data_IF_808543341424
#
_entry.id   IF_808543341424
#
_cell.length_a   1.000
_cell.length_b   1.000
_cell.length_c   1.000
_cell.angle_alpha   90.00
_cell.angle_beta   90.00
_cell.angle_gamma   90.00
#
_symmetry.space_group_name_H-M   'P 1'
#
loop_
_entity.id
_entity.type
_entity.pdbx_description
1 polymer ?
#
# COMPACT_ATOMS: atom_id res chain seq x y z
N UNK A 1 -8.03 4.79 -2.57
CA UNK A 1 -6.30 5.09 -1.65
C UNK A 1 -6.23 6.52 -1.10
N UNK A 2 -6.18 7.32 -1.98
CA UNK A 2 -5.97 8.60 -2.32
C UNK A 2 -7.03 9.68 -1.17
N UNK A 3 -7.96 9.12 -0.88
CA UNK A 3 -9.24 9.97 -0.10
C UNK A 3 -8.98 9.76 1.11
N UNK A 4 -8.41 8.62 1.75
CA UNK A 4 -7.48 8.54 3.02
C UNK A 4 -6.55 8.98 3.24
N UNK A 5 -5.77 9.18 2.65
CA UNK A 5 -4.05 10.26 2.86
C UNK A 5 -4.99 11.73 2.99
N UNK A 6 -5.71 12.08 2.24
CA UNK A 6 -6.33 13.28 2.51
C UNK A 6 -7.23 13.29 3.49
N UNK A 7 -7.95 12.69 4.05
CA UNK A 7 -8.35 12.82 4.72
C UNK A 7 -7.93 13.70 6.00
N UNK A 8 -8.36 14.59 6.96
CA UNK A 8 -7.78 15.53 8.16
C UNK A 8 -7.65 13.99 9.43
N UNK A 9 -6.76 14.29 10.28
CA UNK A 9 -6.20 13.23 11.01
C UNK A 9 -6.93 13.85 12.11
N UNK A 10 -8.30 12.77 12.91
CA UNK A 10 -8.58 13.46 13.85
C UNK A 10 -8.21 12.82 14.61
N UNK A 11 -8.58 13.95 16.34
CA UNK A 11 -7.97 13.73 17.35
C UNK A 11 -8.79 13.55 18.46
N UNK A 12 -9.04 12.65 19.01
CA UNK A 12 -8.36 11.49 19.99
C UNK A 12 -8.25 10.27 18.43
N UNK A 13 -6.83 9.84 18.22
CA UNK A 13 -6.84 8.66 17.17
C UNK A 13 -7.56 7.66 17.61
N UNK A 14 -8.17 6.69 17.22
CA UNK A 14 -8.57 6.01 17.22
C UNK A 14 -7.61 4.53 17.00
N UNK A 15 -7.27 3.48 18.42
CA UNK A 15 -6.48 2.99 18.63
C UNK A 15 -7.25 1.45 18.94
N UNK A 16 -6.80 0.57 18.60
CA UNK A 16 -7.22 -1.14 18.26
C UNK A 16 -5.99 -1.88 18.95
N UNK A 17 -6.14 -3.02 19.27
CA UNK A 17 -5.33 -3.53 20.20
C UNK A 17 -4.71 -3.16 21.38
N UNK A 18 -5.11 -2.21 21.61
CA UNK A 18 -4.25 -1.48 23.09
C UNK A 18 -3.25 -0.73 22.41
N UNK A 19 -2.96 -0.56 21.21
CA UNK A 19 -1.94 0.32 21.19
C UNK A 19 -1.85 0.57 19.50
N UNK A 20 -2.24 -0.21 18.63
CA UNK A 20 -1.95 0.02 17.26
C UNK A 20 -3.21 1.28 16.49
N UNK A 21 -2.53 2.43 15.75
CA UNK A 21 -3.46 4.03 14.98
C UNK A 21 -4.46 2.36 14.12
N UNK A 22 -5.79 2.59 13.95
CA UNK A 22 -7.00 2.02 13.43
C UNK A 22 -6.60 2.15 11.97
N UNK A 23 -6.12 3.49 11.38
CA UNK A 23 -5.72 4.21 10.61
C UNK A 23 -4.63 3.58 9.57
N UNK A 24 -3.57 3.13 10.35
CA UNK A 24 -2.74 2.29 10.09
C UNK A 24 -2.75 1.15 9.58
N UNK A 25 -3.89 0.08 10.41
CA UNK A 25 -4.36 -1.03 9.32
C UNK A 25 -4.73 -1.31 8.08
N UNK A 26 -5.95 0.26 8.29
CA UNK A 26 -6.50 0.17 6.64
C UNK A 26 -5.75 0.67 5.85
N UNK A 27 -4.27 1.47 5.82
CA UNK A 27 -3.37 1.11 4.64
C UNK A 27 -2.68 0.11 4.81
N UNK A 28 -2.11 -0.48 5.27
CA UNK A 28 -1.45 -2.11 5.16
C UNK A 28 -2.52 -2.72 4.15
N UNK A 29 -3.77 -3.03 4.83
CA UNK A 29 -4.96 -3.66 3.79
C UNK A 29 -4.94 -2.55 2.18
N UNK A 30 -5.05 -1.46 2.00
CA UNK A 30 -5.26 -0.54 1.02
C UNK A 30 -4.05 -1.11 -0.04
N UNK A 31 -2.76 -1.59 0.67
CA UNK A 31 -1.57 -1.41 0.04
C UNK A 31 -1.61 -3.16 -0.26
N UNK A 32 -1.92 -3.77 0.24
CA UNK A 32 -1.91 -5.20 0.22
C UNK A 32 -2.93 -5.44 -1.14
N UNK A 33 -4.39 -4.97 -1.07
CA UNK A 33 -4.99 -4.97 -2.59
C UNK A 33 -4.54 -4.16 -3.73
N UNK A 34 -3.70 -3.09 -3.38
CA UNK A 34 -3.25 -2.02 -4.44
C UNK A 34 -2.40 -3.07 -4.70
N UNK A 35 -1.38 -3.50 -4.37
CA UNK A 35 -0.30 -4.42 -4.80
C UNK A 35 -1.18 -5.73 -5.70
N UNK A 36 -1.28 -6.54 -5.15
CA UNK A 36 -2.01 -7.90 -5.44
C UNK A 36 -3.13 -7.26 -6.89
N UNK A 37 -4.20 -6.59 -6.80
CA UNK A 37 -4.88 -6.14 -7.89
C UNK A 37 -3.89 -5.24 -9.12
N UNK A 38 -3.01 -4.33 -8.85
CA UNK A 38 -2.32 -4.06 -10.31
C UNK A 38 -1.37 -4.82 -10.48
N UNK A 39 -0.76 -6.08 -9.78
CA UNK A 39 -0.34 -6.98 -10.35
C UNK A 39 -1.03 -7.87 -11.55
N UNK A 40 -2.12 -8.09 -10.87
CA UNK A 40 -2.96 -8.85 -11.52
C UNK A 40 -3.30 -8.32 -13.09
N UNK A 41 -4.18 -7.34 -12.69
CA UNK A 41 -4.18 -6.30 -14.28
C UNK A 41 -3.25 -6.16 -14.89
N UNK A 42 -1.76 -5.95 -14.37
CA UNK A 42 -0.41 -5.72 -15.08
C UNK A 42 -0.44 -7.30 -16.02
N UNK A 43 -0.65 -8.23 -15.19
CA UNK A 43 -0.03 -9.40 -15.75
C UNK A 43 -1.30 -10.21 -17.28
N UNK A 44 -2.32 -9.59 -17.02
CA UNK A 44 -3.49 -10.05 -18.02
C UNK A 44 -3.54 -9.06 -19.35
N UNK A 45 -2.54 -8.39 -19.17
CA UNK A 45 -2.20 -7.46 -20.19
C UNK A 45 -1.60 -8.22 -21.81
N UNK A 46 -2.81 -8.99 -22.38
CA UNK A 46 -2.29 -9.82 -23.35
C UNK A 46 -1.55 -8.83 -24.92
N UNK A 47 -2.10 -7.43 -25.03
CA UNK A 47 -1.49 -6.70 -25.82
C UNK A 47 -0.25 -6.14 -25.58
N UNK A 48 0.10 -6.14 -24.42
CA UNK A 48 1.05 -5.06 -24.22
C UNK A 48 2.10 -6.27 -23.07
N UNK A 49 3.24 -6.82 -23.66
CA UNK A 49 3.87 -7.52 -23.42
C UNK A 49 5.09 -7.38 -22.67
N UNK A 50 5.86 -5.75 -22.99
CA UNK A 50 6.77 -5.45 -22.20
C UNK A 50 6.15 -4.74 -21.05
N UNK A 51 5.04 -4.31 -20.72
CA UNK A 51 4.39 -3.62 -19.31
C UNK A 51 4.06 -5.56 -18.46
N UNK A 52 3.73 -6.19 -18.97
CA UNK A 52 3.35 -8.04 -18.44
C UNK A 52 5.17 -8.06 -17.91
N UNK A 53 5.98 -8.17 -18.80
CA UNK A 53 7.36 -8.46 -18.36
C UNK A 53 8.04 -7.35 -16.92
N UNK A 54 7.73 -6.05 -17.26
CA UNK A 54 8.15 -5.48 -16.03
C UNK A 54 6.80 -5.17 -14.57
N UNK A 55 5.72 -5.74 -14.63
CA UNK A 55 5.09 -5.28 -13.62
C UNK A 55 5.67 -5.31 -12.46
N UNK A 56 5.97 -7.01 -12.05
CA UNK A 56 6.90 -7.32 -10.82
C UNK A 56 8.20 -5.85 -10.79
N UNK A 57 8.52 -4.86 -11.28
CA UNK A 57 9.03 -3.44 -11.14
C UNK A 57 8.56 -2.64 -10.52
N UNK A 58 7.34 -2.56 -11.62
CA UNK A 58 6.60 -0.96 -11.83
C UNK A 58 5.81 -0.78 -10.46
N UNK A 59 5.23 -2.09 -9.99
CA UNK A 59 3.93 -2.17 -8.94
C UNK A 59 4.90 -1.82 -7.52
N UNK A 60 5.48 -2.24 -7.56
CA UNK A 60 6.25 -1.96 -5.99
C UNK A 60 7.17 -0.29 -6.19
N UNK A 61 7.79 -0.04 -7.17
CA UNK A 61 7.80 1.06 -7.56
C UNK A 61 6.82 1.89 -7.52
N UNK A 62 5.75 2.40 -8.28
CA UNK A 62 5.03 2.93 -7.68
C UNK A 62 4.18 2.50 -6.28
N UNK A 63 3.91 1.60 -5.74
CA UNK A 63 3.55 1.54 -4.23
C UNK A 63 4.71 2.34 -3.40
N UNK A 64 6.12 2.45 -3.58
CA UNK A 64 7.31 3.41 -2.76
C UNK A 64 6.69 4.60 -3.13
N UNK A 65 6.11 5.22 -4.18
CA UNK A 65 6.25 6.41 -4.48
C UNK A 65 4.94 7.08 -4.12
N UNK A 66 3.84 5.99 -3.76
CA UNK A 66 2.74 6.46 -3.66
C UNK A 66 2.53 6.84 -1.86
N UNK A 67 3.64 5.49 -1.06
CA UNK A 67 4.21 5.45 0.46
C UNK A 67 4.76 6.87 0.70
N UNK A 68 5.33 7.56 -0.57
CA UNK A 68 6.84 8.95 -0.24
C UNK A 68 5.62 9.71 -0.08
N UNK A 69 5.12 9.64 -1.09
CA UNK A 69 3.30 10.70 -0.91
C UNK A 69 2.68 11.11 -0.37
N UNK A 70 2.24 10.04 0.51
CA UNK A 70 1.06 9.44 1.42
C UNK A 70 1.84 10.00 3.21
N UNK A 71 3.17 10.03 3.07
CA UNK A 71 4.54 10.26 4.41
C UNK A 71 4.26 11.85 4.18
N UNK A 72 4.54 12.41 3.02
CA UNK A 72 4.74 13.62 2.63
C UNK A 72 3.52 14.64 3.25
N UNK A 73 2.36 14.14 2.84
CA UNK A 73 1.07 14.77 3.00
C UNK A 73 0.74 14.55 4.45
N UNK A 74 0.82 13.56 5.27
CA UNK A 74 0.99 13.66 6.73
C UNK A 74 2.00 14.19 7.50
N UNK A 75 3.24 14.41 7.06
CA UNK A 75 4.01 15.51 7.51
C UNK A 75 3.57 16.94 7.49
N UNK A 76 2.89 17.37 6.58
CA UNK A 76 2.01 18.33 6.17
C UNK A 76 1.25 18.71 7.00
N UNK A 77 0.47 17.94 7.74
CA UNK A 77 -0.76 17.42 8.33
C UNK A 77 -0.61 17.84 9.47
N UNK A 78 1.09 17.77 10.07
CA UNK A 78 1.81 17.73 11.43
C UNK A 78 0.98 16.34 11.77
N UNK A 79 1.25 15.45 11.16
CA UNK A 79 0.78 13.93 12.19
C UNK A 79 1.65 13.41 13.06
N UNK A 80 1.15 13.20 14.44
CA UNK A 80 2.02 12.44 15.37
C UNK A 80 3.18 11.18 14.72
N UNK A 81 4.17 11.66 15.26
CA UNK A 81 5.23 10.44 14.46
C UNK A 81 5.29 8.88 15.03
N UNK A 82 4.23 8.95 16.32
CA UNK A 82 3.75 7.48 15.87
C UNK A 82 2.91 6.56 14.99
N UNK A 83 2.06 7.79 14.89
CA UNK A 83 0.87 7.22 13.33
C UNK A 83 2.12 7.27 12.28
N UNK A 84 2.68 8.04 11.71
CA UNK A 84 3.95 7.93 10.79
C UNK A 84 4.35 6.67 10.43
N UNK A 85 4.91 6.47 12.36
CA UNK A 85 5.82 4.93 11.77
C UNK A 85 5.06 3.59 11.33
N UNK A 86 3.68 3.85 12.34
CA UNK A 86 3.01 2.41 12.06
C UNK A 86 2.35 2.60 11.01
N UNK A 87 2.32 4.01 9.65
CA UNK A 87 1.49 4.06 8.29
C UNK A 87 2.71 3.36 7.66
N UNK A 88 3.76 4.03 7.72
CA UNK A 88 4.94 3.30 6.79
C UNK A 88 5.08 2.13 7.23
N UNK A 89 5.50 1.39 8.49
CA UNK A 89 5.36 -0.39 8.64
C UNK A 89 4.40 -1.28 7.81
N UNK A 90 3.01 -0.61 8.04
CA UNK A 90 1.74 -1.28 7.20
C UNK A 90 1.86 -1.04 6.16
N UNK A 91 2.22 0.33 5.77
CA UNK A 91 2.36 0.35 3.93
C UNK A 91 3.23 -0.36 3.21
N UNK A 92 4.62 -0.54 4.00
CA UNK A 92 5.59 -1.73 3.66
C UNK A 92 4.80 -3.18 3.37
N UNK A 93 4.67 -3.80 4.89
CA UNK A 93 4.08 -4.80 4.80
C UNK A 93 2.94 -5.12 3.72
N UNK A 94 2.00 -4.30 4.22
CA UNK A 94 0.98 -4.64 3.04
C UNK A 94 1.40 -4.88 1.44
N UNK A 95 2.32 -3.86 0.95
CA UNK A 95 2.49 -4.17 -0.21
C UNK A 95 3.33 -5.23 -0.48
N UNK A 96 4.39 -5.62 0.48
CA UNK A 96 4.50 -6.91 0.70
C UNK A 96 3.72 -8.37 0.85
N UNK A 97 3.23 -8.32 1.48
CA UNK A 97 2.11 -9.41 1.46
C UNK A 97 1.08 -9.21 -0.15
N UNK A 98 0.73 -8.34 -0.49
CA UNK A 98 -0.17 -8.18 -1.92
C UNK A 98 0.83 -8.70 -2.97
N UNK A 99 2.20 -8.36 -3.12
CA UNK A 99 3.26 -9.01 -4.05
C UNK A 99 2.96 -11.11 -3.63
N UNK A 100 3.47 -11.28 -2.76
CA UNK A 100 3.25 -12.28 -1.86
C UNK A 100 2.39 -13.11 -2.37
N UNK A 101 0.83 -12.61 -2.02
CA UNK A 101 -0.42 -13.24 -2.28
C UNK A 101 -0.63 -13.69 -3.71
N UNK A 102 0.10 -12.25 -4.53
CA UNK A 102 -0.44 -12.79 -5.79
C UNK A 102 0.80 -13.94 -6.46
N UNK A 103 2.02 -13.99 -5.75
CA UNK A 103 2.91 -14.56 -6.25
C UNK A 103 2.62 -16.04 -5.94
N UNK A 104 2.15 -15.92 -5.08
CA UNK A 104 1.51 -17.62 -4.51
C UNK A 104 -0.15 -18.26 -4.92
N UNK A 105 -0.96 -17.03 -5.57
CA UNK A 105 -1.89 -17.50 -6.04
C UNK A 105 -1.73 -17.94 -7.68
N UNK A 106 -0.81 -17.18 -8.22
CA UNK A 106 -0.88 -17.26 -9.62
C UNK A 106 0.71 -18.06 -10.24
N UNK A 107 1.37 -18.77 -9.56
CA UNK A 107 3.03 -19.39 -9.42
C UNK A 107 2.84 -20.12 -10.12
N UNK A 108 1.14 -20.76 -11.01
CA UNK A 108 1.15 -21.57 -12.27
C UNK A 108 0.70 -21.42 -13.38
N UNK A 109 -0.02 -19.69 -13.14
CA UNK A 109 -0.65 -19.71 -14.21
C UNK A 109 0.31 -18.57 -15.38
N UNK A 110 1.74 -18.04 -14.43
CA UNK A 110 2.70 -17.20 -15.31
C UNK A 110 4.15 -17.85 -14.31
#
# INVERSE_FOLDING_TARGET
>A
MWLLFLTPVDEPILRVFGGLPARSLVHGLLFVGFSHLWLSGLNRQLRFAVLKRKAFVIVPAVALLTIAAAESIYWIQHANSELLLWNLIFDFAGTGMGILSFRVLYNKCY
#
